data_IF_455935844938
#
_entry.id   IF_455935844938
#
_cell.length_a   1.000
_cell.length_b   1.000
_cell.length_c   1.000
_cell.angle_alpha   90.00
_cell.angle_beta   90.00
_cell.angle_gamma   90.00
#
_symmetry.space_group_name_H-M   'P 1'
#
loop_
_entity.id
_entity.type
_entity.pdbx_description
1 polymer ?
#
# COMPACT_ATOMS: atom_id res chain seq x y z
N UNK A 1 4.62 -31.83 -15.54
CA UNK A 1 3.85 -30.46 -15.01
C UNK A 1 4.07 -30.60 -13.79
N UNK A 2 3.94 -29.86 -12.81
CA UNK A 2 3.61 -30.28 -10.99
C UNK A 2 2.14 -30.55 -11.04
N UNK A 3 1.82 -31.05 -10.28
CA UNK A 3 0.02 -30.91 -9.89
C UNK A 3 -0.45 -29.82 -9.79
N UNK A 4 -0.17 -28.78 -9.11
CA UNK A 4 -0.61 -28.02 -9.21
C UNK A 4 -0.41 -26.79 -10.53
N UNK A 5 0.43 -26.77 -11.24
CA UNK A 5 0.21 -25.67 -12.56
C UNK A 5 -0.81 -27.00 -13.47
N UNK A 6 -1.32 -28.12 -13.47
CA UNK A 6 -1.88 -28.94 -14.11
C UNK A 6 -3.27 -28.75 -13.42
N UNK A 7 -3.36 -28.43 -12.50
CA UNK A 7 -4.70 -27.64 -11.54
C UNK A 7 -4.81 -26.29 -12.34
N UNK A 8 -4.24 -25.15 -12.16
CA UNK A 8 -4.33 -23.90 -13.04
C UNK A 8 -4.42 -24.03 -14.42
N UNK A 9 -4.39 -24.63 -14.99
CA UNK A 9 -4.61 -25.19 -16.39
C UNK A 9 -6.06 -25.89 -16.48
N UNK A 10 -6.34 -26.56 -15.87
CA UNK A 10 -7.57 -26.86 -16.28
C UNK A 10 -8.82 -26.02 -15.47
N UNK A 11 -8.02 -25.15 -14.49
CA UNK A 11 -9.55 -23.76 -13.89
C UNK A 11 -9.29 -23.05 -15.25
N UNK A 12 -7.89 -22.56 -15.78
CA UNK A 12 -8.24 -21.50 -16.78
C UNK A 12 -9.04 -22.05 -18.20
N UNK A 13 -9.22 -23.23 -18.30
CA UNK A 13 -9.54 -23.67 -19.93
C UNK A 13 -10.93 -23.96 -19.04
N UNK A 14 -11.28 -24.34 -18.05
CA UNK A 14 -12.91 -24.25 -17.72
C UNK A 14 -13.61 -22.89 -17.69
N UNK A 15 -12.59 -21.85 -17.92
CA UNK A 15 -13.24 -20.58 -17.45
C UNK A 15 -13.00 -20.07 -19.24
N UNK A 16 -12.92 -21.07 -19.92
CA UNK A 16 -12.75 -20.92 -21.62
C UNK A 16 -11.70 -19.87 -22.31
N UNK A 17 -10.42 -20.22 -21.68
CA UNK A 17 -9.04 -20.14 -22.15
C UNK A 17 -8.56 -20.70 -23.26
N UNK A 18 -7.67 -20.32 -24.30
CA UNK A 18 -7.33 -20.44 -25.31
C UNK A 18 -5.86 -21.31 -24.65
N UNK A 19 -5.02 -22.19 -25.08
CA UNK A 19 -3.53 -22.31 -24.73
C UNK A 19 -2.74 -21.53 -24.88
N UNK A 20 -2.98 -20.64 -25.19
CA UNK A 20 -1.86 -19.41 -25.31
C UNK A 20 -2.28 -18.18 -24.80
N UNK A 21 -4.06 -17.98 -24.22
CA UNK A 21 -4.31 -17.29 -22.62
C UNK A 21 -3.87 -17.64 -21.44
N UNK A 22 -4.02 -19.04 -21.64
CA UNK A 22 -3.53 -20.29 -20.31
C UNK A 22 -2.12 -20.03 -20.09
N UNK A 23 -1.11 -20.01 -21.23
CA UNK A 23 0.07 -19.59 -20.63
C UNK A 23 0.70 -18.45 -20.53
N UNK A 24 -0.11 -17.44 -21.02
CA UNK A 24 0.02 -15.98 -20.51
C UNK A 24 -0.55 -15.99 -19.14
N UNK A 25 -2.02 -16.33 -18.87
CA UNK A 25 -2.40 -15.85 -17.11
C UNK A 25 -1.68 -17.04 -16.31
N UNK A 26 -1.38 -17.78 -16.45
CA UNK A 26 -0.24 -18.61 -15.60
C UNK A 26 1.26 -17.67 -15.33
N UNK A 27 1.63 -17.23 -16.29
CA UNK A 27 2.47 -16.04 -15.98
C UNK A 27 1.93 -15.12 -15.12
N UNK A 28 1.28 -14.24 -15.65
CA UNK A 28 0.64 -13.42 -14.72
C UNK A 28 0.06 -13.74 -13.17
N UNK A 29 -0.45 -14.76 -13.33
CA UNK A 29 -0.96 -15.11 -11.76
C UNK A 29 -0.23 -15.71 -10.75
N UNK A 30 0.99 -15.71 -11.16
CA UNK A 30 2.25 -16.39 -10.39
C UNK A 30 2.16 -15.69 -9.00
N UNK A 31 1.89 -16.53 -8.36
CA UNK A 31 2.25 -15.96 -6.61
C UNK A 31 3.70 -15.35 -6.26
N UNK A 32 3.75 -14.57 -5.78
CA UNK A 32 5.25 -13.94 -5.63
C UNK A 32 5.87 -13.72 -4.35
N UNK A 33 4.45 -14.10 -3.14
CA UNK A 33 4.76 -13.81 -2.03
C UNK A 33 5.72 -14.63 -1.58
N UNK A 34 6.94 -13.98 -0.53
CA UNK A 34 7.84 -14.98 0.00
C UNK A 34 7.82 -15.33 1.04
N UNK A 35 6.87 -16.61 1.29
CA UNK A 35 6.15 -17.30 2.49
C UNK A 35 7.55 -17.60 3.39
N UNK A 36 8.48 -17.87 2.68
CA UNK A 36 10.14 -18.41 3.26
C UNK A 36 10.44 -17.43 4.46
N UNK A 37 10.14 -15.77 4.01
CA UNK A 37 10.73 -14.86 4.85
C UNK A 37 10.01 -14.80 6.05
N UNK A 38 9.18 -15.38 6.34
CA UNK A 38 8.14 -15.31 7.78
C UNK A 38 8.86 -16.16 9.12
N UNK A 39 9.38 -15.08 10.04
CA UNK A 39 9.73 -15.20 11.17
C UNK A 39 8.63 -15.46 12.55
N UNK A 40 8.85 -16.55 12.67
CA UNK A 40 7.51 -16.84 13.77
C UNK A 40 8.22 -16.72 15.51
N UNK A 41 7.38 -16.36 15.94
CA UNK A 41 6.31 -16.36 15.81
C UNK A 41 5.50 -14.87 15.91
N UNK A 42 4.61 -15.01 14.62
CA UNK A 42 4.03 -13.50 14.46
C UNK A 42 3.09 -12.72 15.44
N UNK A 43 3.86 -11.47 15.86
CA UNK A 43 3.21 -10.42 16.81
C UNK A 43 2.86 -9.44 15.86
N UNK A 44 1.44 -8.93 15.97
CA UNK A 44 0.42 -8.24 15.52
C UNK A 44 -0.06 -7.28 16.43
N UNK A 45 -0.52 -5.61 16.47
CA UNK A 45 0.65 -5.68 15.04
C UNK A 45 2.39 -5.58 15.06
N UNK A 46 2.55 -5.40 13.64
CA UNK A 46 4.41 -5.56 13.72
C UNK A 46 4.81 -4.31 14.49
N UNK A 47 5.73 -4.97 15.10
CA UNK A 47 6.50 -3.58 15.35
C UNK A 47 7.05 -2.37 14.95
N UNK A 48 6.87 -1.40 14.95
CA UNK A 48 6.98 0.06 14.42
C UNK A 48 8.56 0.04 13.93
N UNK A 49 8.35 0.66 12.89
CA UNK A 49 9.90 1.13 12.09
C UNK A 49 10.60 2.01 13.06
N UNK A 50 11.91 2.06 12.48
CA UNK A 50 12.57 2.88 13.56
C UNK A 50 12.33 4.64 13.29
N UNK A 51 12.02 4.78 12.03
CA UNK A 51 11.51 6.22 11.74
C UNK A 51 10.48 7.00 12.65
N UNK A 52 9.52 5.92 13.02
CA UNK A 52 8.45 6.43 13.71
C UNK A 52 8.75 7.68 14.89
N UNK A 53 10.02 6.90 15.75
CA UNK A 53 10.10 8.09 16.51
C UNK A 53 10.46 9.25 16.44
N UNK A 54 10.87 9.74 15.22
CA UNK A 54 11.05 11.29 14.69
C UNK A 54 9.62 11.34 14.23
N UNK A 55 8.80 10.71 13.79
CA UNK A 55 7.24 11.38 13.07
C UNK A 55 6.27 11.80 14.28
N UNK A 56 6.62 10.73 15.94
CA UNK A 56 5.79 11.26 16.84
C UNK A 56 6.61 12.48 17.16
N UNK A 57 7.90 13.25 17.09
CA UNK A 57 7.90 14.07 17.78
C UNK A 57 7.86 15.49 16.37
N UNK A 58 7.45 14.83 15.62
CA UNK A 58 6.96 15.79 14.24
C UNK A 58 5.17 16.31 14.34
N UNK A 59 4.84 14.83 14.51
CA UNK A 59 3.30 15.04 15.16
C UNK A 59 2.79 16.14 16.32
N UNK A 60 3.92 15.71 17.67
CA UNK A 60 3.56 16.43 18.78
C UNK A 60 3.90 18.30 18.36
N UNK A 61 4.67 18.52 17.29
CA UNK A 61 5.08 19.75 17.07
C UNK A 61 4.12 20.35 16.07
N UNK A 62 3.32 19.80 15.22
CA UNK A 62 2.24 19.83 14.24
C UNK A 62 1.42 20.11 14.61
N UNK A 63 1.11 19.66 16.58
CA UNK A 63 0.12 20.19 16.68
C UNK A 63 -0.05 21.91 17.69
N UNK A 64 1.25 22.05 17.32
CA UNK A 64 1.59 23.56 17.82
C UNK A 64 1.56 24.61 16.74
N UNK A 65 2.33 24.22 15.87
CA UNK A 65 3.03 25.05 14.33
C UNK A 65 1.96 24.74 13.02
N UNK A 66 1.02 23.77 13.12
CA UNK A 66 0.67 22.96 11.73
C UNK A 66 1.15 21.89 11.48
N UNK A 67 0.78 20.64 10.59
CA UNK A 67 1.70 20.25 10.26
C UNK A 67 2.24 20.51 8.98
N UNK A 68 1.86 21.45 7.92
CA UNK A 68 2.52 22.03 6.72
C UNK A 68 3.96 22.56 7.26
N UNK A 69 3.85 23.80 8.07
CA UNK A 69 4.83 24.07 8.65
C UNK A 69 5.84 23.32 9.68
N UNK A 70 5.74 22.08 9.91
CA UNK A 70 6.31 21.41 10.68
C UNK A 70 7.54 20.22 9.51
N UNK A 71 6.42 19.72 8.61
CA UNK A 71 6.95 18.86 7.71
C UNK A 71 8.11 20.07 6.52
N UNK A 72 7.80 21.16 6.42
CA UNK A 72 8.70 22.09 5.61
C UNK A 72 10.26 22.30 6.33
N UNK A 73 10.21 22.19 7.04
CA UNK A 73 11.48 22.57 8.28
C UNK A 73 11.94 21.11 8.44
N UNK A 74 11.49 19.77 8.24
CA UNK A 74 11.91 18.43 8.30
C UNK A 74 12.16 17.88 6.90
N UNK A 75 11.36 18.17 5.91
CA UNK A 75 11.22 17.37 4.22
C UNK A 75 11.73 17.97 3.75
N UNK A 76 13.18 17.46 3.29
CA UNK A 76 14.02 19.01 2.45
C UNK A 76 13.18 19.47 1.14
N UNK A 77 12.18 18.02 0.55
CA UNK A 77 11.33 18.55 -0.79
C UNK A 77 10.13 19.32 -0.25
N UNK A 78 10.04 19.34 0.56
CA UNK A 78 8.97 20.91 0.74
C UNK A 78 9.48 22.27 0.76
N UNK A 79 10.91 22.63 0.79
CA UNK A 79 11.50 23.71 0.75
C UNK A 79 11.81 24.25 -0.95
N UNK A 80 11.38 23.22 -1.65
CA UNK A 80 11.72 23.33 -2.95
C UNK A 80 10.15 23.55 -3.75
N UNK A 81 9.61 24.27 -4.97
CA UNK A 81 8.93 24.24 -5.60
C UNK A 81 8.45 22.86 -6.67
N UNK A 82 6.96 23.12 -7.26
CA UNK A 82 7.39 22.14 -7.99
C UNK A 82 7.55 23.08 -9.28
N UNK A 83 8.12 22.92 -10.18
CA UNK A 83 9.17 23.09 -11.19
C UNK A 83 10.01 22.52 -12.51
N UNK A 84 10.03 22.33 -13.68
CA UNK A 84 10.26 21.62 -14.62
C UNK A 84 12.00 21.62 -14.47
N UNK A 85 12.47 20.47 -14.00
CA UNK A 85 13.96 20.55 -14.22
C UNK A 85 14.80 21.00 -12.45
N UNK A 86 13.82 21.17 -12.02
CA UNK A 86 14.05 21.68 -10.27
C UNK A 86 15.40 20.48 -10.03
N UNK A 87 14.95 19.28 -10.33
CA UNK A 87 15.82 18.00 -9.57
C UNK A 87 16.97 17.85 -9.98
N UNK A 88 17.26 18.75 -11.46
CA UNK A 88 18.71 18.81 -12.09
C UNK A 88 19.06 20.07 -11.53
N UNK A 89 18.99 20.99 -10.76
CA UNK A 89 19.35 22.07 -10.79
C UNK A 89 20.86 21.56 -9.25
N UNK A 90 22.04 22.16 -9.21
CA UNK A 90 23.14 22.20 -8.36
C UNK A 90 22.47 22.32 -7.05
N UNK A 91 21.50 23.34 -6.54
CA UNK A 91 21.00 23.53 -4.84
C UNK A 91 20.11 22.59 -4.68
N UNK A 92 19.36 22.40 -5.42
CA UNK A 92 18.10 20.95 -5.26
C UNK A 92 19.42 19.50 -5.25
N UNK A 93 20.36 19.13 -5.99
CA UNK A 93 21.07 18.04 -5.62
C UNK A 93 21.68 18.42 -4.38
N UNK A 94 22.03 19.67 -4.15
CA UNK A 94 23.24 19.46 -2.73
C UNK A 94 22.38 19.63 -1.17
N UNK A 95 21.20 19.85 -1.90
CA UNK A 95 20.17 19.64 -0.52
C UNK A 95 19.48 18.40 -0.34
N UNK A 96 18.83 17.98 -1.82
CA UNK A 96 18.49 16.53 -1.36
C UNK A 96 19.23 15.13 -1.37
N UNK A 97 20.46 15.18 -2.41
CA UNK A 97 21.41 14.48 -1.98
C UNK A 97 22.81 14.34 -1.05
N UNK A 98 22.71 15.49 -0.23
CA UNK A 98 24.28 15.59 0.02
C UNK A 98 23.96 16.20 1.54
N UNK A 99 22.19 17.09 1.96
CA UNK A 99 21.95 17.39 3.42
C UNK A 99 22.56 19.30 3.69
N UNK A 100 22.97 19.45 2.30
CA UNK A 100 23.07 20.85 2.56
C UNK A 100 21.63 21.77 2.60
N UNK A 101 22.03 22.61 3.66
CA UNK A 101 21.47 23.59 4.54
C UNK A 101 20.72 24.57 3.10
N UNK A 102 18.97 24.62 2.73
CA UNK A 102 18.61 25.48 1.98
C UNK A 102 18.81 27.23 1.75
N UNK A 103 19.59 27.45 3.46
CA UNK A 103 19.49 28.92 3.63
C UNK A 103 20.18 29.48 2.76
N UNK A 104 19.55 30.83 1.84
CA UNK A 104 20.00 31.65 1.28
C UNK A 104 20.45 30.83 -0.38
N UNK A 105 19.44 29.49 -0.77
CA UNK A 105 19.48 29.13 -1.63
C UNK A 105 17.98 29.46 -2.57
N UNK A 106 18.54 30.55 -4.30
CA UNK A 106 17.25 31.14 -4.77
C UNK A 106 15.99 30.43 -5.09
N UNK A 107 16.49 28.94 -5.48
CA UNK A 107 15.71 27.80 -5.94
C UNK A 107 14.94 26.76 -4.65
N UNK A 108 14.83 27.09 -3.67
CA UNK A 108 14.44 26.81 -2.47
C UNK A 108 13.22 27.97 -1.71
N UNK A 109 12.35 28.09 -2.95
CA UNK A 109 11.65 28.84 -2.58
C UNK A 109 10.37 28.17 -1.76
N UNK A 110 10.15 27.21 -1.59
CA UNK A 110 9.56 26.26 -0.80
C UNK A 110 8.42 25.78 -1.82
N UNK A 111 7.70 24.44 -1.47
CA UNK A 111 6.36 23.98 -1.77
C UNK A 111 5.49 25.03 -1.55
N UNK A 112 3.85 24.90 -2.48
CA UNK A 112 3.36 26.00 -2.29
C UNK A 112 2.05 24.64 -2.29
N UNK A 113 1.09 24.91 -1.56
CA UNK A 113 -0.22 24.68 -1.05
C UNK A 113 -0.95 25.48 -1.21
N UNK A 114 -2.65 25.08 -1.77
CA UNK A 114 -3.48 25.62 -1.98
C UNK A 114 -4.37 26.02 -0.47
N UNK A 115 -4.12 24.79 0.81
CA UNK A 115 -5.06 24.71 1.96
C UNK A 115 -3.77 24.34 3.03
N UNK A 116 -2.63 24.78 3.46
CA UNK A 116 -1.56 23.98 3.97
C UNK A 116 -2.37 23.62 5.44
N UNK A 117 -2.91 24.47 5.69
CA UNK A 117 -3.35 24.52 7.20
C UNK A 117 -4.52 23.59 7.37
N UNK A 118 -5.01 22.63 6.47
CA UNK A 118 -5.80 21.72 6.34
C UNK A 118 -4.87 20.43 6.30
N UNK A 119 -4.00 20.19 6.15
CA UNK A 119 -2.92 19.16 6.03
C UNK A 119 -3.37 18.31 7.14
N UNK A 120 -3.07 17.11 7.40
CA UNK A 120 -2.90 16.45 9.11
C UNK A 120 -1.62 15.58 8.72
N UNK A 121 -1.26 15.88 9.55
CA UNK A 121 -0.07 14.46 10.18
C UNK A 121 -1.10 13.52 11.10
N UNK A 122 -0.96 12.30 11.10
CA UNK A 122 -2.13 11.43 11.29
C UNK A 122 -0.58 10.31 11.60
N UNK A 123 -0.65 9.88 12.77
CA UNK A 123 0.00 8.42 13.35
C UNK A 123 -0.87 7.37 13.01
N UNK A 124 -0.88 6.74 12.32
CA UNK A 124 -2.06 4.98 12.32
C UNK A 124 -1.26 4.24 12.55
N UNK A 125 -1.96 3.58 13.65
CA UNK A 125 -2.01 1.73 13.86
C UNK A 125 -2.38 1.64 13.33
N UNK A 126 -1.41 0.69 12.65
CA UNK A 126 -2.26 -0.48 11.58
C UNK A 126 -1.50 -1.71 11.80
N UNK A 127 -2.21 -2.87 11.06
CA UNK A 127 -1.57 -4.50 10.91
C UNK A 127 0.08 -4.14 11.19
N UNK A 128 0.61 -3.55 9.86
CA UNK A 128 1.88 -3.19 9.63
C UNK A 128 2.94 -2.93 10.74
N UNK A 129 2.14 -2.43 12.06
CA UNK A 129 2.90 -1.54 12.85
C UNK A 129 2.66 -0.23 12.63
N UNK A 130 2.62 0.92 13.12
CA UNK A 130 2.49 2.60 13.31
C UNK A 130 2.93 2.63 12.06
N UNK A 131 2.12 3.89 11.13
CA UNK A 131 2.85 4.69 9.57
C UNK A 131 2.07 6.00 10.08
N UNK A 132 3.18 6.64 9.65
CA UNK A 132 2.92 8.31 9.32
C UNK A 132 1.70 8.11 7.70
N UNK A 133 0.68 9.23 8.56
CA UNK A 133 -0.19 9.68 7.37
C UNK A 133 -0.16 11.11 7.33
N UNK A 134 -0.30 11.39 5.52
CA UNK A 134 -0.17 12.69 4.94
C UNK A 134 -1.47 12.71 4.88
N UNK A 135 -2.78 13.40 5.20
CA UNK A 135 -3.93 13.64 4.79
C UNK A 135 -4.32 15.23 4.63
N UNK A 136 -4.37 14.97 2.81
CA UNK A 136 -5.31 16.92 2.47
C UNK A 136 -6.86 16.24 1.92
N UNK A 137 -7.40 16.99 2.20
CA UNK A 137 -8.92 16.95 1.51
C UNK A 137 -8.63 17.73 0.09
N UNK A 138 -7.53 18.40 -0.22
CA UNK A 138 -7.36 19.29 -1.72
C UNK A 138 -6.99 18.65 -2.37
N UNK A 139 -7.30 18.41 -3.51
CA UNK A 139 -6.86 17.41 -4.52
C UNK A 139 -5.34 18.03 -5.27
N UNK A 140 -5.20 19.59 -5.40
CA UNK A 140 -3.68 19.67 -6.03
C UNK A 140 -3.22 20.00 -5.11
N UNK A 141 -3.27 19.81 -3.62
CA UNK A 141 -1.88 19.55 -2.74
C UNK A 141 -1.63 18.17 -3.09
N UNK A 142 -2.88 17.15 -2.79
CA UNK A 142 -2.32 15.88 -2.62
C UNK A 142 -1.61 15.65 -4.21
N UNK A 143 -1.73 16.32 -5.36
CA UNK A 143 -0.83 16.12 -6.70
C UNK A 143 0.30 16.65 -5.99
N UNK A 144 0.47 17.87 -5.34
CA UNK A 144 1.45 18.56 -5.21
C UNK A 144 2.40 17.72 -4.09
N UNK A 145 2.06 17.79 -3.02
CA UNK A 145 2.75 16.85 -2.18
C UNK A 145 3.64 15.38 -3.08
N UNK A 146 2.89 14.69 -3.53
CA UNK A 146 2.74 13.43 -4.08
C UNK A 146 4.01 13.74 -5.17
N UNK A 147 3.91 14.88 -6.39
CA UNK A 147 5.33 15.33 -7.09
C UNK A 147 6.51 15.63 -6.40
N UNK A 148 6.60 16.03 -5.09
CA UNK A 148 7.40 16.51 -3.98
C UNK A 148 8.02 15.60 -3.53
N UNK A 149 7.46 14.41 -2.88
CA UNK A 149 8.01 13.79 -2.31
C UNK A 149 8.17 12.19 -2.98
N UNK A 150 7.64 11.85 -4.47
CA UNK A 150 7.92 10.77 -4.72
C UNK A 150 8.37 11.16 -6.33
N UNK A 151 8.20 12.56 -7.15
CA UNK A 151 8.73 12.63 -8.15
C UNK A 151 9.78 14.27 -8.25
N UNK A 152 10.98 14.07 -7.09
CA UNK A 152 11.59 15.10 -7.25
C UNK A 152 11.30 16.31 -7.31
N UNK A 153 10.34 16.90 -7.13
CA UNK A 153 9.45 18.66 -6.94
C UNK A 153 9.40 18.69 -8.37
N UNK A 154 9.47 17.60 -9.35
CA UNK A 154 9.54 18.06 -11.01
C UNK A 154 7.42 17.67 -11.14
N UNK A 155 7.37 18.18 -12.47
CA UNK A 155 5.71 18.56 -12.71
C UNK A 155 5.00 17.50 -13.47
N UNK A 156 5.43 16.01 -12.89
CA UNK A 156 5.19 14.66 -13.56
C UNK A 156 3.42 14.67 -13.09
N UNK A 157 2.97 14.45 -14.25
CA UNK A 157 1.30 13.90 -13.84
C UNK A 157 0.85 12.72 -13.20
N UNK A 158 -0.20 13.14 -12.54
CA UNK A 158 -0.34 12.41 -11.32
C UNK A 158 -1.81 11.99 -12.07
N UNK A 159 -2.75 10.73 -12.22
CA UNK A 159 -3.43 10.37 -12.32
C UNK A 159 -4.61 10.85 -11.48
N UNK A 160 -5.79 11.37 -12.10
CA UNK A 160 -7.06 11.56 -11.47
C UNK A 160 -7.99 10.60 -10.23
N UNK A 161 -7.36 9.18 -10.94
CA UNK A 161 -8.11 8.37 -10.28
C UNK A 161 -7.00 7.87 -8.60
N UNK A 162 -5.44 8.09 -9.12
CA UNK A 162 -4.72 8.68 -7.69
C UNK A 162 -5.08 8.93 -6.37
N UNK A 163 -5.87 8.25 -5.36
CA UNK A 163 -6.49 8.73 -4.24
C UNK A 163 -4.85 8.30 -3.03
N UNK A 164 -4.33 7.45 -3.24
CA UNK A 164 -2.90 7.66 -2.23
C UNK A 164 -1.98 6.93 -2.94
N UNK A 165 -0.53 7.27 -2.06
CA UNK A 165 0.55 6.75 -2.34
C UNK A 165 1.15 6.56 -1.18
N UNK A 166 1.96 5.77 -1.35
CA UNK A 166 3.02 5.12 -0.19
C UNK A 166 4.37 5.34 -0.97
N UNK A 167 4.69 6.13 -0.05
CA UNK A 167 6.33 6.69 0.03
C UNK A 167 7.65 6.23 0.72
N UNK A 168 7.79 5.33 0.14
CA UNK A 168 9.19 4.29 0.32
C UNK A 168 10.42 4.58 0.11
N UNK A 169 11.44 3.97 1.15
CA UNK A 169 12.91 4.64 1.29
C UNK A 169 13.00 6.03 0.91
N UNK A 170 12.34 7.09 1.87
CA UNK A 170 12.68 8.52 1.66
C UNK A 170 13.59 8.60 2.42
N UNK A 171 14.65 9.59 1.96
CA UNK A 171 16.11 9.62 2.73
C UNK A 171 16.03 11.01 3.57
N UNK A 172 15.51 10.84 4.76
CA UNK A 172 15.00 11.93 6.06
C UNK A 172 16.39 12.34 6.65
N UNK A 173 16.85 13.85 6.20
CA UNK A 173 17.53 14.22 5.89
C UNK A 173 17.60 15.02 7.46
N UNK A 174 16.76 15.28 8.05
CA UNK A 174 16.51 15.20 9.30
C UNK A 174 16.93 14.51 10.48
N UNK A 175 16.19 13.34 10.40
CA UNK A 175 16.79 11.87 11.20
C UNK A 175 18.39 11.81 11.16
N UNK A 176 19.46 12.14 9.62
CA UNK A 176 20.67 11.87 9.37
C UNK A 176 21.34 12.76 10.53
N UNK A 177 21.09 14.07 10.55
CA UNK A 177 21.57 15.23 11.46
C UNK A 177 21.57 14.78 12.53
N UNK A 178 20.01 14.16 13.15
CA UNK A 178 19.54 13.87 14.41
C UNK A 178 20.56 12.71 14.78
N UNK A 179 20.59 11.72 13.88
CA UNK A 179 21.96 10.70 14.26
C UNK A 179 23.25 11.39 14.38
N UNK A 180 23.80 11.95 13.56
CA UNK A 180 25.17 12.99 13.46
C UNK A 180 25.30 13.70 14.87
N UNK A 181 24.58 14.34 15.37
CA UNK A 181 24.55 15.02 16.70
C UNK A 181 25.07 14.71 17.80
N UNK A 182 24.12 13.06 17.98
CA UNK A 182 24.17 12.41 18.89
C UNK A 182 25.37 11.40 18.65
N UNK A 183 25.84 10.99 17.47
CA UNK A 183 26.87 10.64 17.26
C UNK A 183 28.26 11.33 18.12
N UNK A 184 27.95 12.32 17.35
CA UNK A 184 29.48 13.08 17.12
C UNK A 184 29.52 13.87 18.57
N UNK A 185 28.38 14.11 19.44
CA UNK A 185 28.41 14.27 21.56
C UNK A 185 29.42 12.89 21.87
N UNK A 186 29.47 11.19 21.38
CA UNK A 186 29.97 10.18 22.29
C UNK A 186 31.10 10.37 21.35
N UNK A 187 31.38 10.52 20.52
CA UNK A 187 32.64 10.38 19.22
C UNK A 187 33.81 11.83 19.52
N UNK A 188 34.33 12.00 20.16
CA UNK A 188 34.83 13.83 20.16
C UNK A 188 36.17 13.37 19.65
N UNK A 189 36.20 14.49 18.37
CA UNK A 189 37.71 14.56 17.04
C UNK A 189 37.41 13.16 16.29
N UNK A 190 36.38 12.44 16.08
CA UNK A 190 35.91 11.44 15.01
C UNK A 190 36.02 11.82 13.80
N UNK A 191 36.09 11.32 12.87
CA UNK A 191 35.86 11.78 11.27
C UNK A 191 34.15 11.06 10.96
N UNK A 192 33.39 12.23 10.94
CA UNK A 192 32.02 11.83 10.40
C UNK A 192 32.27 11.42 8.75
N UNK A 193 33.10 11.99 7.94
CA UNK A 193 33.00 11.36 6.69
C UNK A 193 32.70 9.42 6.63
N UNK A 194 33.95 9.06 7.54
CA UNK A 194 34.22 7.61 7.98
C UNK A 194 32.39 6.61 8.29
N UNK A 195 31.88 7.68 9.34
CA UNK A 195 30.75 7.15 9.73
C UNK A 195 29.63 7.36 9.06
N UNK A 196 30.08 8.13 7.72
CA UNK A 196 28.41 8.76 7.69
C UNK A 196 28.56 7.27 6.01
N UNK A 197 29.56 6.96 5.83
CA UNK A 197 29.93 5.61 4.99
C UNK A 197 28.99 4.71 5.79
N UNK A 198 29.42 4.18 6.72
CA UNK A 198 28.71 3.17 7.73
C UNK A 198 27.20 2.90 7.51
N UNK A 199 27.25 4.39 7.97
CA UNK A 199 25.45 5.31 8.13
C UNK A 199 24.28 4.29 6.56
N UNK A 200 24.82 5.26 5.56
CA UNK A 200 24.50 4.91 4.20
C UNK A 200 23.93 3.15 3.87
N UNK A 201 24.97 2.14 4.61
CA UNK A 201 24.60 0.85 4.41
C UNK A 201 23.16 0.92 5.17
N UNK A 202 23.53 1.06 6.32
CA UNK A 202 21.97 0.98 7.15
C UNK A 202 20.52 2.04 7.14
N UNK A 203 19.85 1.93 5.82
CA UNK A 203 19.14 2.43 5.38
C UNK A 203 17.76 2.91 6.26
N UNK A 204 17.81 1.91 7.50
CA UNK A 204 16.29 2.15 8.15
C UNK A 204 17.06 2.86 8.98
N UNK A 205 17.93 3.35 9.42
CA UNK A 205 18.29 4.60 10.55
C UNK A 205 17.87 5.45 9.60
N UNK A 206 17.79 6.06 8.49
CA UNK A 206 17.22 7.32 7.93
C UNK A 206 16.56 7.43 6.90
N UNK A 207 15.93 6.40 5.93
CA UNK A 207 14.69 5.92 5.24
C UNK A 207 13.77 5.85 6.13
N UNK A 208 12.30 6.35 5.38
CA UNK A 208 11.06 6.56 5.94
C UNK A 208 10.09 6.20 5.17
N UNK A 209 9.29 5.35 5.60
CA UNK A 209 7.94 4.61 5.00
C UNK A 209 6.39 5.86 5.61
N UNK A 210 6.08 6.05 4.33
CA UNK A 210 4.90 6.99 5.33
C UNK A 210 3.42 7.07 3.89
N UNK A 211 2.59 7.26 4.01
CA UNK A 211 1.32 7.53 3.07
C UNK A 211 1.08 9.14 3.15
N UNK A 212 0.81 9.37 1.60
CA UNK A 212 -0.05 10.27 1.56
C UNK A 212 -1.33 9.96 0.81
N UNK A 213 -2.46 10.51 1.37
CA UNK A 213 -3.89 10.31 1.30
C UNK A 213 -4.74 11.28 0.85
N UNK A 214 -5.59 11.19 0.13
CA UNK A 214 -6.57 12.18 -0.44
C UNK A 214 -8.15 11.96 0.64
N UNK A 215 -8.91 12.64 0.35
CA UNK A 215 -9.82 12.34 0.61
C UNK A 215 -11.18 12.45 -0.24
N UNK A 216 -11.14 11.87 -1.21
CA UNK A 216 -11.63 11.24 -2.23
C UNK A 216 -12.51 10.51 -2.24
N UNK A 217 -13.51 10.19 -2.78
CA UNK A 217 -14.39 9.07 -2.79
C UNK A 217 -13.65 7.78 -3.44
N UNK A 218 -13.52 6.44 -2.73
CA UNK A 218 -13.03 5.43 -3.24
C UNK A 218 -13.24 4.78 -4.67
N UNK A 219 -12.45 4.58 -5.37
CA UNK A 219 -12.13 4.44 -6.97
C UNK A 219 -12.81 5.12 -7.68
N UNK A 220 -12.66 6.48 -7.35
CA UNK A 220 -13.80 8.01 -8.16
C UNK A 220 -15.26 7.22 -8.04
N UNK A 221 -15.90 6.35 -6.86
CA UNK A 221 -17.17 6.13 -7.36
C UNK A 221 -18.11 7.26 -6.49
N UNK A 222 -19.25 7.53 -6.68
CA UNK A 222 -19.95 8.37 -6.10
C UNK A 222 -21.08 7.45 -4.95
N UNK A 223 -21.36 8.90 -4.22
CA UNK A 223 -22.31 7.66 -2.90
C UNK A 223 -23.57 7.08 -3.55
N UNK A 224 -24.29 8.05 -4.94
CA UNK A 224 -25.69 7.46 -4.97
C UNK A 224 -25.00 6.17 -6.07
N UNK A 225 -23.90 5.90 -6.52
CA UNK A 225 -23.89 4.42 -6.81
C UNK A 225 -23.77 3.63 -5.47
N UNK A 226 -23.12 3.64 -4.59
CA UNK A 226 -22.61 2.55 -4.07
C UNK A 226 -24.62 2.64 -2.81
N UNK A 227 -25.49 3.68 -2.92
CA UNK A 227 -26.50 3.48 -2.12
C UNK A 227 -26.50 4.13 -1.13
N UNK A 228 -25.81 5.54 -0.74
CA UNK A 228 -24.70 5.63 0.74
C UNK A 228 -24.95 7.22 0.63
N UNK A 229 -24.81 7.65 2.22
CA UNK A 229 -24.96 9.30 1.69
C UNK A 229 -23.25 9.46 1.80
N UNK A 230 -23.61 11.13 1.09
CA UNK A 230 -22.40 11.16 0.68
C UNK A 230 -21.08 11.49 1.40
N UNK A 231 -21.43 12.03 3.15
CA UNK A 231 -20.85 12.06 4.03
C UNK A 231 -20.21 10.41 5.24
N UNK A 232 -21.33 9.48 4.72
CA UNK A 232 -20.88 7.92 5.06
C UNK A 232 -20.02 8.26 4.24
N UNK A 233 -20.44 7.73 2.66
CA UNK A 233 -19.22 7.07 1.92
C UNK A 233 -18.06 7.78 1.93
N UNK A 234 -17.93 9.09 1.72
CA UNK A 234 -16.58 9.79 2.62
C UNK A 234 -15.98 9.05 3.59
N UNK A 235 -16.34 9.20 4.44
CA UNK A 235 -15.70 8.19 5.91
C UNK A 235 -15.20 6.75 5.60
N UNK A 236 -16.09 6.07 4.95
CA UNK A 236 -15.80 5.15 4.46
C UNK A 236 -15.18 4.62 3.78
N UNK A 237 -14.67 5.59 2.61
CA UNK A 237 -13.56 5.73 1.49
C UNK A 237 -12.29 5.93 1.79
N UNK A 238 -12.74 6.55 3.03
CA UNK A 238 -10.95 6.95 3.60
C UNK A 238 -10.06 5.91 4.53
N UNK A 239 -11.20 5.40 5.39
CA UNK A 239 -10.96 3.87 6.06
C UNK A 239 -10.73 3.37 4.61
N UNK A 240 -11.36 2.70 3.72
CA UNK A 240 -11.06 1.56 2.99
C UNK A 240 -10.00 1.73 1.95
N UNK A 241 -9.51 3.25 1.76
CA UNK A 241 -8.22 3.62 1.13
C UNK A 241 -6.91 3.66 2.23
N UNK A 242 -7.02 3.78 3.30
CA UNK A 242 -6.03 3.93 4.36
C UNK A 242 -5.52 2.46 4.65
N UNK A 243 -6.48 1.69 5.00
CA UNK A 243 -6.08 -0.10 5.26
C UNK A 243 -5.95 -0.99 3.92
N UNK A 244 -6.43 -0.37 2.60
CA UNK A 244 -5.55 -1.07 1.54
C UNK A 244 -4.47 -0.60 1.17
N UNK A 245 -3.86 0.85 1.45
CA UNK A 245 -2.44 1.19 1.35
C UNK A 245 -1.52 0.53 2.71
N UNK A 246 -2.28 -0.15 4.24
CA UNK A 246 -1.65 -0.51 4.97
C UNK A 246 -1.59 -1.94 4.70
N UNK A 247 -2.25 -2.63 3.93
CA UNK A 247 -2.23 -3.89 3.43
C UNK A 247 -1.45 -4.49 2.97
N UNK A 248 -1.16 -3.40 1.21
CA UNK A 248 0.01 -3.29 0.73
C UNK A 248 0.90 -3.03 1.24
N UNK A 249 1.38 -2.44 2.37
CA UNK A 249 2.38 -2.27 3.09
C UNK A 249 3.06 -3.32 4.19
N UNK A 250 1.64 -4.18 4.90
CA UNK A 250 1.72 -5.39 5.63
C UNK A 250 2.51 -6.83 4.55
N UNK A 251 2.05 -6.98 3.51
CA UNK A 251 2.39 -7.69 3.06
C UNK A 251 3.43 -7.61 2.14
N UNK A 252 4.19 -6.18 1.92
CA UNK A 252 5.83 -5.86 1.46
C UNK A 252 6.55 -6.03 2.90
N UNK A 253 6.31 -5.86 4.17
CA UNK A 253 7.04 -6.35 5.19
C UNK A 253 7.25 -7.63 5.63
N UNK A 254 5.73 -8.27 5.41
CA UNK A 254 5.90 -9.79 5.93
C UNK A 254 6.88 -10.67 4.35
N UNK A 255 6.39 -10.73 3.72
CA UNK A 255 6.51 -11.43 2.10
C UNK A 255 7.30 -10.56 1.19
N UNK A 256 7.50 -9.67 0.95
CA UNK A 256 9.13 -8.68 0.19
C UNK A 256 8.01 -8.75 -1.15
N UNK A 257 6.42 -8.42 -1.15
CA UNK A 257 5.87 -8.13 -2.47
C UNK A 257 4.73 -7.14 -2.40
N UNK A 258 4.68 -6.22 -2.67
CA UNK A 258 3.04 -5.32 -3.01
C UNK A 258 3.63 -5.18 -4.70
N UNK A 259 2.60 -5.58 -5.59
CA UNK A 259 2.27 -5.19 -6.88
C UNK A 259 1.07 -4.72 -7.05
N UNK A 260 1.48 -4.19 -8.64
CA UNK A 260 0.59 -3.48 -9.38
C UNK A 260 -0.26 -4.66 -10.35
N UNK A 261 -0.83 -5.89 -9.38
CA UNK A 261 -1.33 -7.30 -9.94
C UNK A 261 -2.84 -7.04 -9.40
N UNK A 262 -3.88 -7.32 -9.68
CA UNK A 262 -5.06 -7.53 -9.21
C UNK A 262 -5.14 -8.59 -8.20
N UNK A 263 -4.25 -9.47 -7.89
CA UNK A 263 -4.81 -10.18 -6.94
C UNK A 263 -3.90 -9.86 -5.46
N UNK A 264 -2.80 -8.87 -5.73
CA UNK A 264 -2.51 -7.98 -4.77
C UNK A 264 -3.51 -7.05 -4.51
N UNK A 265 -4.27 -6.72 -5.57
CA UNK A 265 -5.14 -5.89 -5.24
C UNK A 265 -6.90 -5.75 -4.39
N UNK A 266 -6.58 -7.78 -4.84
CA UNK A 266 -7.84 -8.45 -4.35
C UNK A 266 -8.18 -8.31 -2.54
N UNK A 267 -6.37 -8.58 -2.26
CA UNK A 267 -6.50 -8.85 -0.80
C UNK A 267 -6.55 -7.64 0.13
N UNK A 268 -5.73 -6.57 -0.68
CA UNK A 268 -6.02 -4.56 0.04
C UNK A 268 -7.69 -4.12 -0.06
N UNK A 269 -8.21 -4.65 -1.39
CA UNK A 269 -9.42 -4.43 -1.07
C UNK A 269 -10.20 -5.00 0.03
N UNK A 270 -10.21 -6.60 0.41
CA UNK A 270 -10.86 -7.27 0.82
C UNK A 270 -10.78 -6.74 2.55
N UNK A 271 -9.28 -6.68 2.83
CA UNK A 271 -9.19 -6.04 4.36
C UNK A 271 -9.15 -4.82 4.32
N UNK A 272 -9.71 -3.94 3.49
CA UNK A 272 -10.24 -2.45 3.39
C UNK A 272 -11.79 -2.65 2.97
N UNK A 273 -12.66 -3.15 3.06
CA UNK A 273 -13.71 -2.97 3.00
C UNK A 273 -13.84 -3.44 4.49
N UNK A 274 -13.22 -4.70 4.78
CA UNK A 274 -14.02 -5.15 6.33
C UNK A 274 -13.75 -4.33 7.12
N UNK A 275 -12.63 -3.37 6.98
CA UNK A 275 -11.96 -2.20 7.98
C UNK A 275 -13.16 -1.09 8.09
N UNK A 276 -13.64 -1.13 6.88
CA UNK A 276 -14.62 -0.10 6.70
C UNK A 276 -15.75 -0.56 7.36
N UNK A 277 -16.30 -1.55 6.72
CA UNK A 277 -18.33 -2.07 6.96
C UNK A 277 -18.30 -2.97 7.89
N UNK A 278 -17.25 -3.56 8.48
CA UNK A 278 -16.89 -4.95 9.48
C UNK A 278 -17.56 -6.28 8.50
N UNK A 279 -17.68 -6.10 6.96
CA UNK A 279 -18.17 -7.44 6.80
C UNK A 279 -17.28 -7.31 5.26
N UNK A 280 -17.14 -8.64 4.50
CA UNK A 280 -16.26 -8.30 3.14
C UNK A 280 -18.23 -8.13 2.54
N UNK A 281 -17.91 -7.12 1.26
CA UNK A 281 -18.77 -6.85 -0.02
C UNK A 281 -17.78 -7.21 -1.30
N UNK A 282 -18.16 -7.77 -1.82
CA UNK A 282 -17.82 -8.53 -3.16
C UNK A 282 -18.36 -7.30 -4.59
N UNK A 283 -19.78 -6.99 -3.86
CA UNK A 283 -20.33 -5.83 -4.80
C UNK A 283 -19.69 -5.09 -4.82
N UNK A 284 -19.18 -4.66 -3.88
CA UNK A 284 -18.57 -2.87 -3.67
C UNK A 284 -16.98 -3.56 -4.77
N UNK A 285 -16.14 -4.63 -4.19
CA UNK A 285 -15.08 -4.50 -4.91
C UNK A 285 -15.25 -4.89 -6.49
N UNK A 286 -16.22 -5.09 -7.10
CA UNK A 286 -16.63 -5.78 -8.40
C UNK A 286 -16.87 -4.28 -9.12
N UNK A 287 -17.97 -3.42 -8.30
CA UNK A 287 -17.54 -2.06 -8.68
C UNK A 287 -16.49 -1.34 -8.82
N UNK A 288 -15.89 -1.26 -8.32
CA UNK A 288 -14.41 -0.43 -7.86
C UNK A 288 -13.73 -0.87 -9.13
N UNK A 289 -13.72 -2.33 -9.67
CA UNK A 289 -13.29 -2.71 -10.68
C UNK A 289 -13.95 -2.38 -12.09
N UNK A 290 -15.13 -2.31 -12.31
CA UNK A 290 -15.96 -1.69 -13.55
C UNK A 290 -16.44 -3.22 -13.73
N UNK A 291 -16.75 -4.56 -12.82
CA UNK A 291 -17.38 -5.74 -13.00
C UNK A 291 -18.63 -5.87 -12.50
N UNK A 292 -19.59 -4.84 -12.03
CA UNK A 292 -20.52 -4.20 -11.31
C UNK A 292 -22.23 -4.86 -12.35
N UNK A 293 -21.65 -5.25 -13.67
CA UNK A 293 -22.82 -5.38 -14.60
C UNK A 293 -22.22 -6.88 -15.37
N UNK A 294 -21.16 -7.59 -15.06
CA UNK A 294 -20.65 -8.62 -15.42
C UNK A 294 -21.48 -9.46 -16.13
N UNK A 295 -21.32 -9.92 -17.55
CA UNK A 295 -20.52 -10.26 -18.16
C UNK A 295 -20.05 -8.34 -19.00
N UNK A 296 -20.53 -7.99 -18.48
CA UNK A 296 -20.58 -6.58 -19.16
C UNK A 296 -19.41 -5.29 -17.97
N UNK A 297 -18.25 -5.24 -18.97
CA UNK A 297 -17.20 -4.33 -18.48
C UNK A 297 -16.93 -3.02 -18.36
N UNK A 298 -17.14 -2.18 -17.44
CA UNK A 298 -17.35 -0.68 -17.57
C UNK A 298 -15.95 -0.22 -17.74
N UNK A 299 -15.82 0.01 -19.08
CA UNK A 299 -14.33 0.87 -19.76
C UNK A 299 -14.16 2.05 -18.35
N UNK A 300 -12.78 2.07 -17.88
CA UNK A 300 -12.60 3.04 -17.14
C UNK A 300 -12.44 2.33 -15.09
N UNK A 301 -12.93 1.61 -15.56
CA UNK A 301 -12.55 0.55 -14.27
C UNK A 301 -11.44 0.22 -13.96
N UNK A 302 -11.35 0.23 -12.24
CA UNK A 302 -9.64 0.00 -12.18
C UNK A 302 -8.96 -1.33 -12.24
N UNK A 303 -10.01 -2.45 -12.74
CA UNK A 303 -9.52 -3.60 -13.40
C UNK A 303 -8.10 -3.09 -14.57
N UNK A 304 -8.52 -2.34 -15.65
CA UNK A 304 -7.63 -2.21 -16.89
C UNK A 304 -6.76 -1.80 -15.92
N UNK A 305 -6.21 -1.11 -14.95
CA UNK A 305 -4.64 -0.54 -14.43
C UNK A 305 -3.78 -1.70 -14.29
N UNK A 306 -4.86 -3.07 -13.97
CA UNK A 306 -3.82 -4.63 -13.71
C UNK A 306 -3.56 -5.55 -14.67
N UNK A 307 -3.52 -5.24 -15.90
CA UNK A 307 -3.19 -5.88 -17.01
C UNK A 307 -1.95 -6.58 -17.12
N UNK A 308 -0.53 -6.07 -16.45
CA UNK A 308 0.38 -6.31 -16.20
C UNK A 308 1.27 -5.77 -17.02
N UNK A 309 2.73 -6.10 -17.07
CA UNK A 309 3.73 -5.28 -18.00
C UNK A 309 4.64 -6.19 -18.90
N UNK A 310 4.43 -6.77 -20.42
CA UNK A 310 3.71 -6.14 -20.96
C UNK A 310 1.63 -6.48 -20.46
N UNK A 311 1.01 -5.46 -20.89
CA UNK A 311 -0.55 -6.02 -21.05
C UNK A 311 -0.61 -7.49 -21.33
N UNK A 312 -1.83 -7.62 -21.07
CA UNK A 312 -2.64 -8.85 -21.07
C UNK A 312 -3.37 -9.00 -22.29
N UNK A 313 -3.20 -9.92 -23.05
CA UNK A 313 -3.77 -9.88 -24.12
C UNK A 313 -5.24 -9.35 -24.21
N UNK A 314 -6.55 -9.41 -25.17
CA UNK A 314 -7.82 -9.30 -24.83
C UNK A 314 -8.34 -10.30 -24.32
N UNK A 315 -7.95 -10.99 -24.97
CA UNK A 315 -8.96 -12.57 -24.48
C UNK A 315 -8.56 -12.70 -23.41
N UNK A 316 -7.22 -12.98 -23.04
CA UNK A 316 -6.64 -13.13 -21.73
C UNK A 316 -7.25 -12.24 -20.15
N UNK A 317 -7.36 -11.18 -20.76
CA UNK A 317 -8.21 -10.45 -19.96
C UNK A 317 -9.67 -10.72 -19.95
N UNK A 318 -9.91 -10.99 -20.47
CA UNK A 318 -11.45 -11.58 -20.22
C UNK A 318 -11.56 -12.48 -19.85
N UNK A 319 -10.82 -13.46 -19.58
CA UNK A 319 -11.08 -14.68 -18.78
C UNK A 319 -10.34 -13.85 -17.30
N UNK A 320 -9.78 -13.31 -17.33
CA UNK A 320 -9.02 -12.91 -15.88
C UNK A 320 -10.20 -12.34 -15.26
N UNK A 321 -11.03 -11.31 -16.07
CA UNK A 321 -12.44 -10.61 -15.15
C UNK A 321 -13.26 -11.81 -14.67
N UNK A 322 -13.74 -13.03 -15.59
CA UNK A 322 -14.62 -14.12 -15.09
C UNK A 322 -13.79 -14.51 -14.06
N UNK A 323 -12.41 -14.79 -13.52
CA UNK A 323 -11.83 -15.12 -12.58
C UNK A 323 -11.97 -14.50 -11.38
N UNK A 324 -11.81 -13.08 -11.28
CA UNK A 324 -11.72 -11.86 -10.52
C UNK A 324 -13.38 -11.88 -9.82
N UNK A 325 -13.93 -12.01 -10.97
CA UNK A 325 -15.50 -11.84 -10.15
C UNK A 325 -16.02 -13.46 -9.45
N UNK A 326 -15.30 -14.39 -9.83
CA UNK A 326 -15.78 -15.79 -9.17
C UNK A 326 -14.75 -15.84 -7.82
N UNK A 327 -13.59 -15.53 -8.00
CA UNK A 327 -12.93 -15.23 -6.86
C UNK A 327 -13.43 -13.90 -5.63
N UNK A 328 -14.56 -13.28 -5.87
CA UNK A 328 -14.33 -12.20 -5.25
C UNK A 328 -15.83 -13.03 -4.70
N UNK A 329 -16.59 -13.22 -5.41
CA UNK A 329 -17.78 -13.86 -4.77
C UNK A 329 -17.88 -14.88 -3.59
N UNK A 330 -17.17 -16.29 -4.00
CA UNK A 330 -15.87 -17.08 -3.21
C UNK A 330 -15.72 -16.64 -2.05
N UNK A 331 -15.15 -15.88 -2.13
CA UNK A 331 -14.01 -15.07 -1.19
C UNK A 331 -15.22 -14.41 0.26
N UNK A 332 -16.52 -13.22 -0.30
CA UNK A 332 -17.53 -13.06 0.29
C UNK A 332 -18.57 -14.32 1.20
N UNK A 333 -18.97 -15.71 -0.09
CA UNK A 333 -19.72 -17.16 0.33
C UNK A 333 -18.63 -17.11 1.95
N UNK A 334 -17.28 -17.57 1.13
CA UNK A 334 -16.67 -17.68 2.84
C UNK A 334 -16.54 -16.88 4.23
N UNK A 335 -16.16 -15.64 3.84
CA UNK A 335 -16.26 -14.47 4.57
C UNK A 335 -17.93 -14.91 5.58
N UNK A 336 -18.96 -15.09 4.85
CA UNK A 336 -20.21 -14.87 5.23
C UNK A 336 -20.20 -16.19 6.57
N UNK A 337 -19.46 -17.26 6.01
CA UNK A 337 -19.70 -18.64 6.62
C UNK A 337 -19.09 -18.43 7.66
N UNK A 338 -17.93 -17.58 8.23
CA UNK A 338 -16.84 -17.88 9.29
C UNK A 338 -17.10 -16.65 9.37
N UNK A 339 -17.99 -16.02 9.55
CA UNK A 339 -18.43 -14.47 9.84
C UNK A 339 -17.97 -14.20 11.59
N UNK A 340 -18.51 -15.65 12.12
CA UNK A 340 -18.25 -15.34 13.74
C UNK A 340 -17.18 -15.70 14.17
N UNK A 341 -15.82 -16.36 13.36
CA UNK A 341 -14.63 -16.26 13.53
C UNK A 341 -13.32 -15.12 13.03
N UNK A 342 -14.16 -14.69 11.99
CA UNK A 342 -13.66 -13.87 11.64
C UNK A 342 -13.97 -12.09 12.16
N UNK A 343 -14.62 -12.08 13.30
CA UNK A 343 -14.18 -10.95 14.02
C UNK A 343 -13.77 -11.12 15.49
N UNK A 344 -12.62 -11.97 15.23
CA UNK A 344 -11.43 -12.29 16.33
C UNK A 344 -10.41 -11.34 15.33
N UNK A 345 -9.16 -10.78 15.78
CA UNK A 345 -8.54 -10.58 14.93
C UNK A 345 -7.48 -11.19 14.83
N UNK A 346 -7.02 -11.85 15.83
CA UNK A 346 -6.26 -12.80 15.14
C UNK A 346 -6.54 -14.19 13.84
N UNK A 347 -7.73 -13.87 14.07
CA UNK A 347 -7.77 -14.58 13.08
C UNK A 347 -8.52 -13.92 11.59
N UNK A 348 -8.47 -12.71 11.80
CA UNK A 348 -8.47 -11.68 10.76
C UNK A 348 -7.41 -11.82 10.00
N UNK A 349 -5.99 -11.37 10.96
CA UNK A 349 -4.78 -11.31 10.35
C UNK A 349 -4.51 -12.76 9.63
N UNK A 350 -4.57 -13.97 10.16
CA UNK A 350 -4.69 -15.34 9.57
C UNK A 350 -4.96 -15.11 8.48
N UNK A 351 -6.75 -15.01 8.46
CA UNK A 351 -6.92 -14.73 7.00
C UNK A 351 -6.43 -14.55 5.55
N UNK A 352 -5.71 -12.56 6.13
CA UNK A 352 -5.07 -11.93 5.36
C UNK A 352 -3.91 -13.13 4.79
N UNK A 353 -2.87 -13.51 6.05
CA UNK A 353 -1.72 -14.33 5.21
C UNK A 353 -2.52 -15.58 4.64
N UNK A 354 -3.65 -15.98 4.87
CA UNK A 354 -4.11 -16.95 4.39
C UNK A 354 -4.43 -16.96 2.59
N UNK A 355 -4.63 -15.66 2.46
CA UNK A 355 -4.92 -15.41 0.48
C UNK A 355 -3.54 -14.83 0.21
N UNK A 356 -2.65 -14.77 0.92
CA UNK A 356 -1.49 -14.23 0.35
C UNK A 356 -0.30 -15.76 -0.03
N UNK A 357 -1.12 -17.29 0.54
CA UNK A 357 -0.46 -18.15 -0.01
C UNK A 357 -1.78 -18.91 -1.35
N UNK A 358 -2.46 -18.53 -1.81
CA UNK A 358 -3.26 -18.85 -2.40
C UNK A 358 -2.95 -18.25 -4.08
N UNK A 359 -3.47 -18.57 -5.44
CA UNK A 359 -3.76 -17.90 -6.46
C UNK A 359 -5.28 -17.46 -6.86
N UNK A 360 -5.33 -16.44 -7.88
CA UNK A 360 -6.47 -16.06 -8.51
C UNK A 360 -7.09 -17.24 -8.93
N UNK A 361 -6.75 -18.56 -9.24
CA UNK A 361 -7.70 -19.68 -9.89
C UNK A 361 -8.05 -20.55 -8.78
N UNK A 362 -7.62 -20.75 -7.61
CA UNK A 362 -7.47 -21.54 -6.67
C UNK A 362 -8.53 -20.97 -5.55
N UNK A 363 -9.02 -19.41 -5.63
CA UNK A 363 -10.07 -18.57 -5.33
C UNK A 363 -10.81 -18.31 -6.01
N UNK A 364 -11.17 -18.42 -7.50
CA UNK A 364 -12.11 -18.62 -8.79
C UNK A 364 -13.14 -19.61 -8.99
N UNK A 365 -12.45 -21.28 -8.58
CA UNK A 365 -13.02 -22.43 -8.46
C UNK A 365 -14.32 -22.59 -7.36
N UNK A 366 -14.99 -23.44 -7.21
CA UNK A 366 -16.35 -24.01 -7.09
C UNK A 366 -15.62 -24.66 -5.21
N UNK A 367 -14.89 -24.78 -5.12
CA UNK A 367 -13.59 -25.89 -4.07
C UNK A 367 -12.73 -24.66 -3.15
N UNK A 368 -13.03 -23.31 -3.93
CA UNK A 368 -12.45 -22.01 -3.36
C UNK A 368 -12.25 -22.34 -1.65
N UNK A 369 -13.66 -22.32 -1.50
CA UNK A 369 -13.83 -22.89 0.28
C UNK A 369 -12.95 -23.47 0.83
N UNK A 370 -12.62 -24.74 0.14
CA UNK A 370 -11.66 -26.01 0.82
C UNK A 370 -10.36 -25.03 1.05
N UNK A 371 -9.92 -24.94 -0.52
CA UNK A 371 -8.32 -24.18 -0.61
C UNK A 371 -8.13 -22.98 0.66
N UNK A 372 -8.85 -22.21 1.19
CA UNK A 372 -9.07 -21.17 1.94
C UNK A 372 -8.92 -21.87 3.38
N UNK A 373 -10.15 -22.68 3.78
CA UNK A 373 -9.85 -23.28 5.31
C UNK A 373 -8.78 -24.29 4.93
N UNK A 374 -8.27 -25.04 4.41
CA UNK A 374 -7.43 -26.15 4.56
C UNK A 374 -6.17 -25.26 4.61
N UNK A 375 -5.89 -24.05 3.81
CA UNK A 375 -4.77 -23.32 4.22
C UNK A 375 -4.63 -22.70 5.54
N UNK A 376 -6.08 -22.15 5.63
CA UNK A 376 -6.03 -21.58 7.24
C UNK A 376 -5.88 -22.44 8.42
N UNK A 377 -6.45 -23.15 8.68
CA UNK A 377 -6.23 -24.38 9.84
C UNK A 377 -4.43 -25.07 9.31
N UNK A 378 -3.87 -25.08 8.36
CA UNK A 378 -2.54 -25.06 7.82
C UNK A 378 -1.83 -24.36 9.35
N UNK A 379 -1.81 -23.00 8.77
CA UNK A 379 -1.58 -21.59 8.95
C UNK A 379 -1.52 -21.22 10.59
N UNK A 380 -2.99 -21.55 10.88
CA UNK A 380 -3.28 -21.75 12.42
C UNK A 380 -2.16 -22.28 13.48
N UNK A 381 -2.50 -23.64 12.59
CA UNK A 381 -1.41 -24.75 13.77
C UNK A 381 0.04 -24.30 13.86
N UNK A 382 0.76 -23.29 12.97
CA UNK A 382 1.96 -22.92 12.77
C UNK A 382 2.38 -21.46 12.98
N UNK A 383 1.33 -20.74 13.05
CA UNK A 383 1.73 -19.12 13.59
C UNK A 383 1.24 -19.02 14.86
N UNK A 384 0.31 -19.77 15.46
CA UNK A 384 -0.29 -19.76 16.44
C UNK A 384 0.70 -20.35 17.63
N UNK A 385 1.46 -20.86 17.61
CA UNK A 385 2.19 -22.07 18.58
C UNK A 385 1.10 -22.73 18.80
N UNK A 386 -0.04 -23.36 18.33
CA UNK A 386 -0.66 -24.44 19.06
C UNK A 386 0.21 -25.95 18.82
N UNK A 387 0.75 -26.10 19.67
CA UNK A 387 1.22 -27.54 19.42
C UNK A 387 -0.04 -28.87 19.43
N UNK A 388 0.14 -29.54 18.94
CA UNK A 388 -1.25 -30.38 18.90
C UNK A 388 -0.63 -31.26 20.40
N UNK A 389 -1.68 -31.45 20.86
CA UNK A 389 -1.90 -32.11 22.17
C UNK A 389 -1.94 -33.88 21.85
N UNK A 390 -0.60 -34.41 22.32
CA UNK A 390 -0.32 -35.66 21.76
C UNK A 390 -1.42 -36.10 22.51
#
# INVERSE_FOLDING_TARGET
MSNQQSFHTQVLTNFGATALEVEELLIYNQNVFAHNSLIHPLQFPLSPELHIEAWEKYAVTAKMIGAFAVLKQKLVQLQFPIQKGISQTEAYRKATRKGVSTNGMLEASGLVLQQPQKLQLILHQSLAGTIPVLLTENREDFVSLVQALTKHNEPQPIPQSMGACIVRGFNNWDRIRQYRQKWEVEHFASNWNTEFQRLILQKHLYQDTFIILSNIPYSNISAEEIGLKASQWQKLSLTIRLEHECTHYLTYRLFNSMRNNIFDELIADYRGIIAATGYYQANWFLRFLGLESFPQYREGGRLQNYRGKPPLSDGAFVILQALVKAAAENLQRFHAQYAQKLTDTNMQILMLITLTYLTLEELATQEAHFFIQNTLDRLQSNCLGLTPAS
#
